data_IF_258126093150
#
_entry.id   IF_258126093150
#
_cell.length_a   1.000
_cell.length_b   1.000
_cell.length_c   1.000
_cell.angle_alpha   90.00
_cell.angle_beta   90.00
_cell.angle_gamma   90.00
#
_symmetry.space_group_name_H-M   'P 1'
#
loop_
_entity.id
_entity.type
_entity.pdbx_description
1 polymer ?
#
# COMPACT_ATOMS: atom_id res chain seq x y z
N UNK A 1 -13.04 -2.84 -7.57
CA UNK A 1 -11.87 -1.40 -7.84
C UNK A 1 -11.45 -0.93 -6.61
N UNK A 2 -9.74 -1.66 -6.86
CA UNK A 2 -8.99 -1.17 -5.43
C UNK A 2 -8.62 0.41 -4.94
N UNK A 3 -9.51 1.15 -4.66
CA UNK A 3 -9.30 2.19 -4.48
C UNK A 3 -10.32 2.57 -3.50
N UNK A 4 -9.60 2.95 -1.86
CA UNK A 4 -10.10 3.30 -0.87
C UNK A 4 -10.64 5.03 -0.40
N UNK A 5 -11.92 4.41 -0.30
CA UNK A 5 -12.64 6.24 -0.37
C UNK A 5 -13.06 5.90 1.06
N UNK A 6 -12.25 7.23 1.64
CA UNK A 6 -13.31 7.77 3.13
C UNK A 6 -14.53 8.11 2.92
N UNK A 7 -15.87 7.39 3.56
CA UNK A 7 -16.84 7.92 3.34
C UNK A 7 -17.96 7.96 4.25
N UNK A 8 -18.58 8.65 4.63
CA UNK A 8 -19.30 8.88 6.30
C UNK A 8 -20.52 7.48 6.01
N UNK A 9 -20.64 6.34 6.72
CA UNK A 9 -22.00 5.15 6.68
C UNK A 9 -22.55 5.36 8.12
N UNK A 10 -23.83 5.37 8.11
CA UNK A 10 -24.20 5.23 9.45
C UNK A 10 -23.38 4.13 10.26
N UNK A 11 -23.71 4.54 11.60
CA UNK A 11 -23.33 3.30 13.05
C UNK A 11 -24.33 2.27 12.91
N UNK A 12 -23.73 1.25 13.24
CA UNK A 12 -24.02 -0.16 13.90
C UNK A 12 -24.94 0.30 15.26
N UNK A 13 -25.57 -0.46 15.12
CA UNK A 13 -26.21 -1.01 16.68
C UNK A 13 -25.52 -1.10 18.08
N UNK A 14 -24.61 -1.76 17.68
CA UNK A 14 -23.29 -2.19 18.73
C UNK A 14 -22.73 -0.74 18.91
N UNK A 15 -22.45 -0.23 17.80
CA UNK A 15 -21.39 1.01 17.83
C UNK A 15 -21.93 2.11 18.69
N UNK A 16 -23.67 2.59 18.36
CA UNK A 16 -24.36 3.49 19.08
C UNK A 16 -24.71 2.82 20.43
N UNK A 17 -25.14 1.66 20.80
CA UNK A 17 -24.88 1.23 22.59
C UNK A 17 -24.04 1.52 23.34
N UNK A 18 -22.72 1.32 22.45
CA UNK A 18 -21.90 1.71 22.91
C UNK A 18 -21.25 3.31 23.27
N UNK A 19 -21.61 4.10 22.27
CA UNK A 19 -21.31 5.41 22.64
C UNK A 19 -22.56 5.99 23.89
N UNK A 20 -23.85 5.02 24.11
CA UNK A 20 -24.62 4.98 25.01
C UNK A 20 -24.37 4.73 26.03
N UNK A 21 -23.68 3.71 26.29
CA UNK A 21 -22.85 3.25 27.69
C UNK A 21 -21.88 4.13 28.12
N UNK A 22 -20.80 5.24 27.48
CA UNK A 22 -19.92 6.30 28.04
C UNK A 22 -20.95 6.79 29.11
N UNK A 23 -21.94 7.00 28.43
CA UNK A 23 -22.67 8.35 29.76
C UNK A 23 -22.70 7.44 30.74
N UNK A 24 -22.66 6.54 30.85
CA UNK A 24 -23.39 5.70 32.18
C UNK A 24 -22.48 4.92 32.99
N UNK A 25 -21.06 5.62 32.61
CA UNK A 25 -19.52 4.91 33.41
C UNK A 25 -19.67 5.03 34.66
N UNK A 26 -19.57 6.22 34.98
CA UNK A 26 -19.41 6.56 36.58
C UNK A 26 -20.78 7.18 37.56
N UNK A 27 -21.93 7.14 37.22
CA UNK A 27 -23.33 7.08 37.48
C UNK A 27 -24.50 7.09 36.17
N UNK A 28 -25.46 7.47 36.55
CA UNK A 28 -26.61 7.54 35.92
C UNK A 28 -26.61 8.44 35.14
N UNK A 29 -26.68 8.73 33.86
CA UNK A 29 -26.22 9.62 32.54
C UNK A 29 -27.08 9.26 30.91
N UNK A 30 -27.61 10.42 30.07
CA UNK A 30 -28.06 10.70 29.61
C UNK A 30 -27.88 10.53 28.41
N UNK A 31 -28.33 9.64 27.40
CA UNK A 31 -27.52 9.74 25.97
C UNK A 31 -28.56 10.44 24.72
N UNK A 32 -28.40 11.47 24.01
CA UNK A 32 -29.43 12.32 23.51
C UNK A 32 -28.87 11.45 21.55
N UNK A 33 -30.29 10.36 21.26
CA UNK A 33 -29.52 10.06 19.82
C UNK A 33 -30.09 11.20 18.64
N UNK A 34 -29.66 11.08 17.89
CA UNK A 34 -30.14 11.94 16.85
C UNK A 34 -30.55 11.89 15.78
N UNK A 35 -31.08 10.75 15.85
CA UNK A 35 -31.84 9.92 15.08
C UNK A 35 -33.46 9.18 15.75
N UNK A 36 -33.83 8.66 14.64
CA UNK A 36 -35.61 8.17 15.14
C UNK A 36 -35.58 6.79 15.86
N UNK A 37 -36.04 6.00 16.61
CA UNK A 37 -36.38 5.11 17.35
C UNK A 37 -36.47 3.94 15.97
N UNK A 38 -37.34 4.59 15.04
CA UNK A 38 -37.31 3.64 13.82
C UNK A 38 -36.02 3.01 13.16
N UNK A 39 -35.22 4.75 12.31
CA UNK A 39 -33.93 4.24 11.93
C UNK A 39 -32.89 3.59 12.56
N UNK A 40 -33.16 3.72 14.43
CA UNK A 40 -32.39 2.69 15.05
C UNK A 40 -32.80 0.99 14.71
N UNK A 41 -33.83 0.82 14.66
CA UNK A 41 -34.38 -0.51 14.94
C UNK A 41 -34.27 -0.75 13.08
N UNK A 42 -34.02 -0.39 12.28
CA UNK A 42 -35.53 -1.19 10.81
C UNK A 42 -33.75 -0.51 9.82
N UNK A 43 -33.25 0.73 10.22
CA UNK A 43 -32.13 0.82 9.20
C UNK A 43 -30.67 0.50 9.31
N UNK A 44 -30.19 0.57 10.82
CA UNK A 44 -28.85 0.35 11.44
C UNK A 44 -28.77 -0.94 11.13
N UNK A 45 -27.31 -1.46 11.00
CA UNK A 45 -26.75 -2.72 10.87
C UNK A 45 -26.87 -2.94 12.51
N UNK A 46 -26.62 -3.99 12.81
CA UNK A 46 -26.58 -4.73 14.35
C UNK A 46 -25.51 -5.21 14.64
N UNK A 47 -24.43 -5.07 14.09
CA UNK A 47 -22.72 -5.30 14.04
C UNK A 47 -22.05 -4.43 13.40
N UNK A 48 -20.97 -4.05 13.30
CA UNK A 48 -20.14 -3.24 12.14
C UNK A 48 -20.03 -4.28 11.21
N UNK A 49 -19.55 -4.18 10.07
CA UNK A 49 -19.16 -5.35 9.36
C UNK A 49 -17.82 -5.17 9.31
N UNK A 50 -16.87 -6.32 9.52
CA UNK A 50 -15.48 -6.66 9.54
C UNK A 50 -14.96 -5.78 8.93
N UNK A 51 -13.40 -5.56 9.51
CA UNK A 51 -12.11 -4.66 8.76
C UNK A 51 -11.36 -5.35 7.32
N UNK A 52 -11.48 -6.49 7.46
CA UNK A 52 -11.21 -7.55 6.52
C UNK A 52 -11.99 -7.25 5.28
N UNK A 53 -13.03 -6.91 5.28
CA UNK A 53 -13.73 -7.04 4.31
C UNK A 53 -14.13 -5.48 3.80
N UNK A 54 -13.72 -4.64 4.31
CA UNK A 54 -13.90 -2.95 3.80
C UNK A 54 -12.39 -2.43 3.47
N UNK A 55 -11.47 -3.20 3.95
CA UNK A 55 -10.20 -2.45 3.15
C UNK A 55 -9.46 -3.29 2.62
N UNK A 56 -8.50 -2.72 1.59
CA UNK A 56 -7.60 -2.77 1.11
C UNK A 56 -6.28 -4.10 1.90
N UNK A 57 -6.49 -5.15 0.92
CA UNK A 57 -5.87 -6.42 1.48
C UNK A 57 -4.42 -6.71 1.40
N UNK A 58 -3.53 -5.42 0.71
CA UNK A 58 -2.05 -5.42 0.34
C UNK A 58 -1.46 -6.12 1.19
N UNK A 59 -1.52 -5.18 2.73
CA UNK A 59 -0.56 -5.75 3.61
C UNK A 59 -0.64 -7.17 4.30
N UNK A 60 -2.00 -7.60 4.19
CA UNK A 60 -2.21 -8.95 4.84
C UNK A 60 -1.86 -10.21 3.91
N UNK A 61 -2.38 -9.54 2.64
CA UNK A 61 -1.80 -10.59 1.82
C UNK A 61 -0.20 -10.84 1.67
N UNK A 62 0.26 -9.41 1.41
CA UNK A 62 2.44 -9.97 1.32
C UNK A 62 2.57 -10.35 2.97
N UNK A 63 1.95 -10.39 3.91
CA UNK A 63 2.56 -11.06 5.47
C UNK A 63 1.87 -12.68 5.21
N UNK A 64 0.90 -12.51 4.67
CA UNK A 64 0.07 -13.90 4.73
C UNK A 64 1.36 -14.95 3.89
N UNK A 65 1.54 -14.40 2.21
CA UNK A 65 2.49 -14.76 1.46
C UNK A 65 4.43 -14.70 2.38
N UNK A 66 4.46 -14.16 3.51
CA UNK A 66 5.75 -13.85 3.82
C UNK A 66 5.38 -15.37 4.75
N UNK A 67 4.55 -15.61 5.24
CA UNK A 67 4.00 -16.60 6.41
C UNK A 67 3.86 -18.08 5.27
N UNK A 68 4.50 -18.05 4.32
CA UNK A 68 3.94 -19.40 3.15
C UNK A 68 2.62 -19.63 2.53
N UNK A 69 1.66 -19.20 3.15
CA UNK A 69 0.53 -19.67 2.75
C UNK A 69 0.28 -19.34 1.57
N UNK A 70 0.59 -20.53 0.66
CA UNK A 70 -0.12 -20.65 -1.11
C UNK A 70 -0.99 -19.95 -1.41
N UNK A 71 -1.84 -20.72 -0.77
CA UNK A 71 -3.94 -20.56 -1.33
C UNK A 71 -4.27 -19.89 -0.54
N UNK A 72 -4.77 -18.75 -0.75
CA UNK A 72 -5.06 -17.58 0.03
C UNK A 72 -6.60 -18.06 -0.17
N UNK A 73 -7.48 -18.36 -1.15
CA UNK A 73 -8.79 -18.76 -1.18
C UNK A 73 -9.14 -19.55 -0.25
N UNK A 74 -8.32 -20.60 0.21
CA UNK A 74 -8.58 -21.29 0.86
C UNK A 74 -8.26 -21.10 2.36
N UNK A 75 -7.70 -20.36 2.85
CA UNK A 75 -7.36 -19.95 4.09
C UNK A 75 -8.37 -19.92 5.32
N UNK A 76 -8.11 -20.38 6.26
CA UNK A 76 -9.70 -20.20 6.99
C UNK A 76 -9.62 -19.02 7.70
N UNK A 77 -10.15 -17.79 7.38
CA UNK A 77 -10.87 -16.66 7.84
C UNK A 77 -11.67 -16.59 8.28
N UNK A 78 -11.59 -16.13 9.56
CA UNK A 78 -12.94 -16.21 10.44
C UNK A 78 -14.05 -15.38 10.11
N UNK A 79 -13.90 -14.62 9.29
CA UNK A 79 -14.90 -13.06 8.51
C UNK A 79 -14.08 -13.32 7.02
N UNK A 80 -14.11 -14.49 6.01
CA UNK A 80 -13.80 -14.39 4.83
C UNK A 80 -13.97 -12.79 4.25
N UNK A 81 -12.69 -12.28 3.56
CA UNK A 81 -13.35 -11.32 2.64
C UNK A 81 -13.60 -11.87 1.13
N UNK A 82 -14.42 -10.65 0.13
CA UNK A 82 -14.63 -11.15 -0.97
C UNK A 82 -13.21 -11.30 -1.72
N UNK A 83 -13.86 -12.39 -2.60
CA UNK A 83 -12.38 -13.13 -3.11
C UNK A 83 -12.08 -12.27 -4.21
N UNK A 84 -13.22 -11.16 -4.56
CA UNK A 84 -12.29 -9.62 -5.80
C UNK A 84 -11.50 -9.14 -5.13
N UNK A 85 -12.04 -9.20 -3.64
CA UNK A 85 -11.03 -8.21 -2.79
C UNK A 85 -9.63 -8.91 -2.76
N UNK A 86 -9.24 -9.89 -2.63
CA UNK A 86 -7.89 -10.72 -2.35
C UNK A 86 -7.39 -10.78 -3.68
N UNK A 87 -8.22 -10.96 -5.23
CA UNK A 87 -7.40 -11.12 -6.53
C UNK A 87 -7.20 -9.72 -6.88
N UNK A 88 -7.71 -8.61 -6.09
CA UNK A 88 -7.20 -7.55 -6.32
C UNK A 88 -5.83 -6.69 -5.85
N UNK A 89 -5.60 -7.45 -4.39
CA UNK A 89 -5.03 -7.09 -3.25
C UNK A 89 -3.78 -7.81 -4.38
N UNK A 90 -3.61 -9.26 -4.70
CA UNK A 90 -2.32 -9.88 -5.29
C UNK A 90 -2.22 -9.43 -6.51
N UNK A 91 -2.88 -8.78 -7.42
CA UNK A 91 -2.42 -8.50 -8.69
C UNK A 91 -1.54 -6.81 -8.63
N UNK A 92 -2.48 -5.97 -7.10
CA UNK A 92 -1.56 -4.90 -7.05
C UNK A 92 0.08 -5.35 -6.58
N UNK A 93 -0.06 -6.25 -6.11
CA UNK A 93 1.54 -6.48 -5.76
C UNK A 93 2.58 -7.72 -6.63
N UNK A 94 1.32 -8.12 -7.10
CA UNK A 94 2.37 -8.98 -8.44
C UNK A 94 2.85 -7.26 -9.35
N UNK A 95 2.08 -6.24 -9.38
CA UNK A 95 1.97 -4.52 -10.56
C UNK A 95 3.26 -4.08 -9.76
N UNK A 96 3.22 -4.10 -8.52
CA UNK A 96 4.48 -3.57 -7.93
C UNK A 96 5.41 -4.30 -7.79
N UNK A 97 5.45 -5.51 -7.95
CA UNK A 97 7.03 -6.39 -8.72
C UNK A 97 7.09 -7.08 -7.42
N UNK A 98 6.08 -6.90 -6.12
CA UNK A 98 6.69 -8.32 -5.13
C UNK A 98 6.16 -9.60 -5.45
N UNK A 99 5.14 -9.43 -5.95
CA UNK A 99 5.05 -11.37 -6.50
C UNK A 99 5.55 -11.19 -7.54
N UNK A 100 5.49 -12.85 -7.93
CA UNK A 100 6.03 -13.42 -9.34
C UNK A 100 4.85 -13.57 -9.83
N UNK A 101 4.82 -14.41 -11.05
CA UNK A 101 3.72 -14.35 -12.01
C UNK A 101 3.09 -16.14 -11.81
N UNK A 102 3.84 -16.51 -10.15
CA UNK A 102 2.86 -17.76 -10.01
C UNK A 102 2.06 -17.17 -8.34
N UNK A 103 2.31 -16.03 -8.23
CA UNK A 103 2.23 -15.68 -7.31
C UNK A 103 2.91 -15.98 -5.72
N UNK A 104 4.38 -16.35 -5.61
CA UNK A 104 5.12 -16.23 -4.64
C UNK A 104 5.84 -14.73 -4.92
N UNK A 105 6.28 -14.78 -3.38
CA UNK A 105 7.20 -13.61 -2.98
C UNK A 105 8.55 -13.14 -3.60
N UNK A 106 9.22 -12.11 -4.18
CA UNK A 106 10.06 -11.83 -4.83
C UNK A 106 10.93 -11.49 -3.90
N UNK A 107 12.04 -11.45 -4.30
CA UNK A 107 13.33 -10.23 -3.02
C UNK A 107 13.29 -9.28 -2.80
N UNK A 108 12.43 -8.47 -3.53
CA UNK A 108 11.63 -7.29 -3.53
C UNK A 108 10.54 -7.15 -2.03
N UNK A 109 9.77 -8.29 -2.79
CA UNK A 109 8.50 -8.63 -1.84
C UNK A 109 8.94 -9.05 -0.36
N UNK A 110 9.97 -10.13 -0.09
CA UNK A 110 10.56 -9.84 0.88
C UNK A 110 11.31 -8.81 1.81
N UNK A 111 12.35 -8.12 0.96
CA UNK A 111 12.49 -6.29 1.82
C UNK A 111 11.31 -5.92 2.35
N UNK A 112 9.79 -5.88 1.42
CA UNK A 112 8.81 -5.04 1.75
C UNK A 112 8.34 -5.62 2.99
N UNK A 113 7.99 -7.04 3.69
CA UNK A 113 7.56 -7.47 4.34
C UNK A 113 8.32 -6.88 5.65
N UNK A 114 9.32 -6.36 5.58
CA UNK A 114 10.40 -5.40 7.21
C UNK A 114 9.93 -4.31 6.97
N UNK A 115 9.30 -3.88 6.24
CA UNK A 115 8.59 -2.52 6.55
C UNK A 115 7.16 -2.51 7.24
N UNK A 116 6.92 -1.86 8.02
CA UNK A 116 5.12 -1.68 8.32
C UNK A 116 4.74 -0.29 7.77
N UNK A 117 4.82 -0.76 6.61
CA UNK A 117 4.01 0.28 5.97
C UNK A 117 3.24 -0.13 4.76
N UNK A 118 2.62 0.56 3.96
CA UNK A 118 1.71 0.28 2.50
C UNK A 118 3.05 -0.53 1.48
N UNK A 119 2.10 -1.32 0.84
CA UNK A 119 3.57 -1.88 0.08
C UNK A 119 4.03 -0.73 -1.47
N UNK A 120 2.97 -0.24 -1.58
CA UNK A 120 3.63 1.35 -2.50
C UNK A 120 4.72 2.16 -1.79
N UNK A 121 4.26 2.47 -0.57
CA UNK A 121 5.34 3.24 0.41
C UNK A 121 6.72 2.93 0.30
N UNK A 122 6.30 1.23 0.91
CA UNK A 122 7.91 0.24 0.78
C UNK A 122 8.72 0.17 -0.19
N UNK A 123 7.75 0.06 -1.36
CA UNK A 123 8.40 0.05 -3.15
C UNK A 123 9.33 0.97 -2.94
N UNK A 124 8.50 2.77 -2.87
CA UNK A 124 9.14 3.82 -2.97
C UNK A 124 10.80 3.83 -1.82
N UNK A 125 11.04 3.68 -1.28
CA UNK A 125 11.62 3.24 -0.12
C UNK A 125 13.38 2.31 -1.01
N UNK A 126 12.52 1.26 -1.26
CA UNK A 126 13.90 0.53 -1.82
C UNK A 126 13.97 1.26 -3.24
N UNK A 127 13.62 1.13 -4.22
CA UNK A 127 13.62 2.21 -5.56
C UNK A 127 14.89 3.94 -4.93
N UNK A 128 14.44 3.99 -4.06
CA UNK A 128 14.60 5.33 -3.58
C UNK A 128 16.48 4.72 -3.04
N UNK A 129 16.99 3.78 -2.55
CA UNK A 129 17.98 2.94 -2.03
C UNK A 129 18.81 2.83 -3.61
N UNK A 130 18.09 2.66 -4.61
CA UNK A 130 18.92 2.05 -5.83
C UNK A 130 18.77 2.91 -6.89
N UNK A 131 17.80 4.26 -6.48
CA UNK A 131 18.66 5.61 -7.71
C UNK A 131 19.46 6.32 -6.46
N UNK A 132 19.43 6.28 -5.05
CA UNK A 132 20.46 6.70 -4.62
C UNK A 132 19.79 8.10 -3.68
N UNK A 133 18.78 8.21 -3.97
CA UNK A 133 17.77 9.50 -3.04
C UNK A 133 17.01 9.00 -1.81
N UNK A 134 17.75 8.21 -1.02
CA UNK A 134 16.68 7.45 0.57
C UNK A 134 16.61 8.45 1.11
N UNK A 135 17.70 9.18 1.65
CA UNK A 135 17.45 10.14 2.87
C UNK A 135 16.04 11.31 2.85
N UNK A 136 15.88 11.60 1.28
CA UNK A 136 15.02 12.22 0.79
C UNK A 136 13.27 11.82 0.67
N UNK A 137 13.48 10.38 0.35
CA UNK A 137 12.49 9.50 0.04
C UNK A 137 11.94 9.09 1.46
N UNK A 138 12.85 8.80 2.49
CA UNK A 138 12.40 8.37 3.81
C UNK A 138 11.58 9.45 4.63
N UNK A 139 12.15 10.72 4.30
CA UNK A 139 11.19 12.63 4.87
C UNK A 139 9.85 11.89 4.02
N UNK A 140 9.90 11.71 2.83
CA UNK A 140 8.35 11.89 2.23
C UNK A 140 7.60 10.89 2.84
N UNK A 141 8.21 9.64 2.88
CA UNK A 141 7.28 8.23 3.52
C UNK A 141 6.69 8.80 5.09
N UNK A 142 7.95 8.75 5.54
CA UNK A 142 7.25 9.57 7.22
C UNK A 142 6.05 10.89 6.80
N UNK A 143 6.81 11.73 6.10
CA UNK A 143 5.40 12.75 6.29
C UNK A 143 3.79 12.06 5.17
N UNK A 144 3.86 11.12 4.52
CA UNK A 144 2.69 10.63 4.05
C UNK A 144 2.11 9.91 5.14
N UNK A 145 2.88 8.85 5.73
CA UNK A 145 2.50 7.85 6.86
C UNK A 145 1.46 8.73 8.20
N UNK A 146 1.65 10.22 8.08
CA UNK A 146 1.07 10.67 9.18
C UNK A 146 -0.37 11.91 8.50
N UNK A 147 -1.38 11.84 9.27
CA UNK A 147 -2.41 12.87 8.78
C UNK A 147 -2.11 13.97 8.27
N UNK A 148 -2.41 14.61 7.24
CA UNK A 148 -2.24 15.73 6.83
C UNK A 148 -1.65 17.35 7.87
N UNK A 149 -0.52 17.94 7.76
CA UNK A 149 0.49 18.72 8.51
C UNK A 149 0.02 20.11 8.38
N UNK A 150 -0.47 20.05 7.10
CA UNK A 150 -1.17 21.61 7.10
C UNK A 150 -2.69 21.60 7.72
N UNK A 151 -2.44 23.06 8.56
CA UNK A 151 -3.96 23.42 9.25
C UNK A 151 -4.34 24.15 8.67
N UNK A 152 -5.85 24.43 8.11
CA UNK A 152 -6.56 25.13 7.41
C UNK A 152 -7.65 25.83 8.79
N UNK A 153 -7.46 26.75 9.11
CA UNK A 153 -9.09 27.27 9.99
C UNK A 153 -9.75 28.00 9.42
N UNK A 154 -10.93 27.88 9.27
CA UNK A 154 -11.69 28.69 8.48
C UNK A 154 -11.96 30.43 8.76
N UNK A 155 -11.34 31.03 9.87
CA UNK A 155 -11.81 32.08 9.86
C UNK A 155 -10.56 32.97 9.31
N UNK A 156 -9.70 31.96 9.46
CA UNK A 156 -8.26 32.72 8.84
C UNK A 156 -7.64 31.81 7.85
N UNK A 157 -8.16 31.42 6.74
CA UNK A 157 -7.78 30.54 5.77
C UNK A 157 -6.49 31.53 4.70
N UNK A 158 -7.19 32.78 4.39
CA UNK A 158 -6.13 33.52 3.89
C UNK A 158 -4.86 33.23 4.06
N UNK A 159 -4.29 33.89 5.16
CA UNK A 159 -3.22 33.58 5.96
C UNK A 159 -2.31 32.43 6.11
N UNK A 160 -3.22 30.95 6.09
CA UNK A 160 -2.58 29.60 6.14
C UNK A 160 -2.33 29.21 4.97
N UNK A 161 -3.40 30.03 3.87
CA UNK A 161 -2.68 29.73 2.46
C UNK A 161 -1.79 30.25 1.88
N UNK A 162 -1.41 31.39 2.27
CA UNK A 162 -0.50 32.56 1.80
C UNK A 162 0.71 31.80 2.63
N UNK A 163 1.02 31.61 3.92
CA UNK A 163 2.32 30.47 4.41
C UNK A 163 2.46 29.45 4.25
N UNK A 164 1.36 28.43 3.81
CA UNK A 164 1.67 27.69 2.50
C UNK A 164 2.11 27.55 1.18
N UNK A 165 1.96 28.86 0.52
CA UNK A 165 2.51 28.78 -0.64
C UNK A 165 4.02 29.37 -0.69
N UNK A 166 4.44 29.48 0.46
CA UNK A 166 6.29 29.61 0.77
C UNK A 166 6.95 28.50 0.87
N UNK A 167 6.03 26.97 1.10
CA UNK A 167 6.72 25.98 0.67
C UNK A 167 6.17 25.15 -0.52
N UNK A 168 6.02 25.63 -1.17
CA UNK A 168 5.48 24.91 -1.96
C UNK A 168 6.48 24.80 -3.51
N UNK A 169 6.62 23.43 -4.13
CA UNK A 169 7.80 23.24 -4.86
C UNK A 169 6.88 22.99 -5.97
N UNK A 170 6.76 23.87 -7.22
CA UNK A 170 5.78 23.91 -8.40
C UNK A 170 5.55 22.80 -8.74
N UNK A 171 7.05 21.65 -8.66
CA UNK A 171 6.78 20.40 -9.43
C UNK A 171 6.38 19.29 -8.77
N UNK A 172 5.83 18.92 -7.19
CA UNK A 172 5.40 18.32 -6.91
C UNK A 172 5.18 18.66 -5.29
N UNK A 173 3.94 17.64 -4.62
CA UNK A 173 3.46 18.20 -3.40
C UNK A 173 4.49 17.28 -2.32
N UNK A 174 4.73 16.18 -3.00
CA UNK A 174 5.65 14.91 -2.02
C UNK A 174 6.69 15.92 -1.47
N UNK A 175 7.73 16.45 -2.62
CA UNK A 175 8.55 17.45 -2.80
C UNK A 175 8.32 18.90 -1.47
N UNK A 176 7.15 19.43 -1.61
CA UNK A 176 6.91 20.40 -1.14
C UNK A 176 6.47 19.57 0.64
N UNK A 177 5.96 18.13 0.83
CA UNK A 177 6.29 17.82 2.25
C UNK A 177 7.73 17.78 2.99
N UNK A 178 8.80 17.70 1.82
CA UNK A 178 9.93 17.06 1.97
C UNK A 178 10.26 19.16 2.69
N UNK A 179 10.21 20.19 1.59
CA UNK A 179 10.44 20.89 2.24
C UNK A 179 9.98 21.63 3.85
N UNK A 180 8.73 21.27 4.09
CA UNK A 180 7.99 21.44 5.05
C UNK A 180 9.39 21.10 6.12
N UNK A 181 9.27 19.74 6.08
CA UNK A 181 10.42 18.80 7.05
C UNK A 181 11.42 19.38 7.14
N UNK A 182 11.78 20.00 6.17
CA UNK A 182 13.96 20.30 6.39
C UNK A 182 13.44 21.79 6.59
N UNK A 183 12.58 22.51 6.53
CA UNK A 183 12.80 23.84 7.13
C UNK A 183 11.97 23.76 8.78
N UNK A 184 11.63 22.94 9.01
CA UNK A 184 11.06 22.43 10.63
C UNK A 184 11.95 22.08 11.53
N UNK A 185 13.32 21.18 10.19
CA UNK A 185 14.39 20.87 10.65
C UNK A 185 15.49 21.70 11.18
N UNK A 186 15.90 22.51 10.24
CA UNK A 186 16.53 23.95 10.82
C UNK A 186 16.13 25.21 11.41
N UNK A 187 14.71 25.03 11.75
CA UNK A 187 14.27 25.70 12.98
C UNK A 187 14.17 24.93 14.01
N UNK A 188 15.24 23.70 14.54
CA UNK A 188 15.55 23.25 15.64
C UNK A 188 14.09 22.69 16.24
N UNK A 189 13.51 21.94 15.27
CA UNK A 189 12.04 21.11 15.74
C UNK A 189 10.77 22.34 16.37
N UNK A 190 11.19 23.66 16.60
CA UNK A 190 10.37 24.43 16.87
C UNK A 190 8.73 24.10 16.67
N UNK A 191 8.30 24.55 18.21
CA UNK A 191 6.62 24.81 18.13
C UNK A 191 6.21 25.93 18.00
N UNK A 192 6.64 26.65 17.70
CA UNK A 192 6.17 27.84 17.71
C UNK A 192 6.32 28.39 16.41
N UNK A 193 7.07 27.98 15.66
CA UNK A 193 7.44 27.82 14.27
C UNK A 193 6.73 27.37 13.32
N UNK A 194 5.56 25.85 14.07
CA UNK A 194 5.23 25.43 13.12
C UNK A 194 3.32 25.88 13.43
N UNK A 195 2.93 27.18 14.69
CA UNK A 195 2.20 27.80 14.76
C UNK A 195 1.74 29.07 13.84
N UNK A 196 3.16 29.55 13.63
CA UNK A 196 3.48 30.78 12.95
C UNK A 196 3.56 30.33 11.69
N UNK A 197 3.49 28.92 10.76
CA UNK A 197 3.14 28.64 9.45
C UNK A 197 1.85 27.69 9.29
N UNK A 198 1.19 27.69 10.43
CA UNK A 198 -0.24 26.65 10.27
C UNK A 198 0.29 25.09 10.29
N UNK A 199 1.02 24.87 10.90
CA UNK A 199 1.37 23.46 11.12
C UNK A 199 0.94 22.82 12.62
N UNK A 200 0.91 21.67 12.20
CA UNK A 200 0.27 20.74 13.28
C UNK A 200 1.35 19.97 13.93
N UNK A 201 1.97 20.57 14.76
CA UNK A 201 3.23 20.63 15.92
C UNK A 201 3.03 18.52 15.99
N UNK A 202 1.60 18.23 16.79
CA UNK A 202 1.60 16.80 16.95
C UNK A 202 1.43 15.64 15.49
N UNK A 203 1.40 16.44 14.53
CA UNK A 203 1.66 15.53 13.13
C UNK A 203 3.60 15.25 12.73
N UNK A 204 3.97 16.46 12.63
CA UNK A 204 5.08 16.43 12.63
C UNK A 204 5.87 16.20 13.32
N UNK A 205 5.58 15.99 14.80
CA UNK A 205 6.57 15.08 15.40
C UNK A 205 6.44 13.85 15.71
N UNK A 206 5.14 13.22 15.22
CA UNK A 206 5.07 11.76 15.03
C UNK A 206 6.00 11.68 14.04
N UNK A 207 5.70 12.22 12.43
CA UNK A 207 6.19 11.79 11.48
C UNK A 207 8.23 12.13 11.79
N UNK A 208 8.28 12.66 12.35
CA UNK A 208 9.57 12.42 12.89
C UNK A 208 9.66 11.19 13.48
N UNK A 209 9.23 10.71 14.94
CA UNK A 209 9.28 9.50 15.12
C UNK A 209 9.19 8.13 14.52
N UNK A 210 8.51 8.25 13.08
CA UNK A 210 7.81 7.43 12.11
C UNK A 210 9.19 7.29 11.49
N UNK A 211 10.15 8.69 11.04
CA UNK A 211 11.19 8.28 10.22
C UNK A 211 12.46 8.06 10.93
N UNK A 212 12.19 7.96 12.02
CA UNK A 212 13.70 7.61 13.27
C UNK A 212 13.65 5.59 13.18
N UNK A 213 11.92 5.17 13.28
CA UNK A 213 11.76 3.83 13.44
C UNK A 213 12.17 3.34 12.15
N UNK A 214 11.51 3.87 10.78
CA UNK A 214 12.34 3.42 9.86
C UNK A 214 13.50 3.49 9.19
N UNK A 215 14.17 4.30 9.96
CA UNK A 215 15.61 4.83 10.06
C UNK A 215 16.26 3.70 10.45
N UNK A 216 15.84 3.29 11.56
CA UNK A 216 16.68 2.01 12.32
C UNK A 216 16.46 0.65 11.54
N UNK A 217 15.28 0.41 11.35
CA UNK A 217 15.21 -0.71 10.42
C UNK A 217 16.07 -0.60 9.15
N UNK A 218 16.54 0.67 8.59
CA UNK A 218 17.09 0.48 7.05
C UNK A 218 18.81 0.20 7.71
N UNK A 219 19.30 0.79 8.67
CA UNK A 219 20.12 0.48 9.57
C UNK A 219 20.12 -1.54 9.88
N UNK A 220 19.10 -1.97 9.78
CA UNK A 220 19.25 -3.20 10.48
C UNK A 220 19.48 -4.13 8.96
N UNK A 221 18.87 -3.63 8.03
CA UNK A 221 18.75 -4.11 7.13
C UNK A 221 19.88 -3.83 5.87
N UNK A 222 21.46 -3.18 6.54
CA UNK A 222 22.41 -2.61 6.52
C UNK A 222 21.85 -1.50 5.00
N UNK A 223 21.05 -1.47 3.97
CA UNK A 223 20.73 -0.14 3.66
C UNK A 223 21.36 1.07 3.71
N UNK A 224 22.30 1.48 3.32
CA UNK A 224 23.46 2.94 3.50
C UNK A 224 22.02 3.99 2.94
N UNK A 225 22.31 5.01 3.83
CA UNK A 225 21.71 6.60 3.83
C UNK A 225 22.63 7.20 2.64
N UNK A 226 21.82 6.89 1.28
CA UNK A 226 22.13 7.74 -0.16
C UNK A 226 21.24 9.60 -0.13
N UNK A 227 21.96 10.91 -0.68
CA UNK A 227 21.11 11.31 -0.76
C UNK A 227 21.26 12.10 -2.45
N UNK A 228 20.54 12.50 -2.94
CA UNK A 228 20.18 12.99 -4.37
C UNK A 228 20.44 14.48 -4.76
N UNK A 229 20.32 15.13 -3.53
CA UNK A 229 19.91 16.54 -3.57
C UNK A 229 21.26 17.31 -4.13
N UNK A 230 20.85 17.85 -5.10
CA UNK A 230 19.50 19.06 -5.41
C UNK A 230 18.89 19.11 -6.79
N UNK A 231 19.31 17.50 -6.85
CA UNK A 231 18.31 16.39 -8.44
C UNK A 231 17.37 16.46 -7.64
N UNK A 232 16.27 17.15 -8.19
CA UNK A 232 14.56 16.46 -7.73
C UNK A 232 13.78 15.52 -8.73
N UNK A 233 14.38 15.30 -9.73
CA UNK A 233 13.98 14.21 -10.46
C UNK A 233 14.30 13.16 -10.75
N UNK A 234 15.22 12.27 -9.60
CA UNK A 234 15.79 11.41 -9.11
C UNK A 234 14.45 10.92 -8.13
N UNK A 235 14.11 11.85 -7.00
CA UNK A 235 13.34 11.59 -6.31
C UNK A 235 11.70 11.60 -6.87
N UNK A 236 11.79 12.33 -7.86
CA UNK A 236 10.52 12.10 -8.36
C UNK A 236 9.89 10.80 -9.60
N UNK A 237 11.53 10.20 -9.65
CA UNK A 237 11.21 8.64 -10.49
C UNK A 237 11.08 7.54 -9.46
N UNK A 238 11.51 7.98 -8.62
CA UNK A 238 11.68 7.35 -7.26
C UNK A 238 10.13 6.77 -7.06
N UNK A 239 9.46 8.14 -6.64
CA UNK A 239 7.85 8.01 -6.61
C UNK A 239 7.09 7.57 -7.21
N UNK A 240 7.04 7.97 -8.77
CA UNK A 240 6.89 7.31 -10.04
C UNK A 240 6.96 5.78 -9.95
N UNK A 241 8.06 5.37 -9.45
CA UNK A 241 7.99 3.44 -9.61
C UNK A 241 7.38 3.22 -8.38
N UNK A 242 6.84 3.31 -7.48
CA UNK A 242 5.69 3.28 -6.52
C UNK A 242 4.19 3.40 -6.79
N UNK A 243 3.73 4.67 -7.35
CA UNK A 243 2.66 5.06 -8.02
C UNK A 243 2.21 5.38 -9.16
N UNK A 244 2.78 4.50 -10.23
CA UNK A 244 2.59 4.52 -11.78
C UNK A 244 0.98 3.81 -12.13
N UNK A 245 0.20 2.95 -11.27
CA UNK A 245 -0.54 2.60 -11.07
C UNK A 245 -1.49 3.45 -11.10
N UNK A 246 -1.09 4.19 -10.41
CA UNK A 246 -1.63 5.93 -10.02
C UNK A 246 -1.66 7.18 -10.73
N UNK A 247 -1.62 7.06 -12.01
CA UNK A 247 -0.96 7.73 -12.75
C UNK A 247 -2.05 8.59 -13.19
N UNK A 248 -2.14 10.22 -13.99
CA UNK A 248 -3.25 10.10 -14.81
C UNK A 248 -2.38 11.73 -15.57
N UNK A 249 -3.18 11.69 -16.54
CA UNK A 249 -2.78 12.18 -18.48
C UNK A 249 -4.27 13.33 -17.89
N UNK A 250 -3.60 14.98 -18.42
CA UNK A 250 -4.10 15.92 -18.38
C UNK A 250 -4.98 16.19 -19.73
N UNK A 251 -6.22 15.88 -19.76
CA UNK A 251 -7.09 16.02 -20.99
C UNK A 251 -7.59 17.65 -21.47
N UNK A 252 -7.67 18.59 -20.39
CA UNK A 252 -8.43 19.82 -20.29
C UNK A 252 -7.66 20.67 -19.45
N UNK A 253 -8.62 21.84 -19.43
CA UNK A 253 -8.37 22.80 -18.21
C UNK A 253 -8.72 22.51 -16.93
N UNK A 254 -7.84 21.50 -15.87
CA UNK A 254 -7.95 21.40 -14.53
C UNK A 254 -8.64 20.12 -14.55
N UNK A 255 -8.50 19.32 -15.63
CA UNK A 255 -9.20 17.79 -15.89
C UNK A 255 -8.01 16.92 -16.28
N UNK A 256 -8.08 15.88 -15.34
CA UNK A 256 -6.87 14.89 -15.37
C UNK A 256 -8.03 13.63 -15.92
N UNK A 257 -7.16 12.71 -16.20
CA UNK A 257 -7.62 11.40 -16.40
C UNK A 257 -7.08 10.16 -16.05
N UNK A 258 -7.59 9.36 -15.44
CA UNK A 258 -6.87 8.31 -14.77
C UNK A 258 -6.16 7.39 -16.05
N UNK A 259 -4.46 7.05 -16.37
CA UNK A 259 -4.30 6.73 -17.78
C UNK A 259 -4.86 4.94 -17.38
N UNK A 260 -5.27 4.63 -16.25
CA UNK A 260 -5.28 3.02 -16.21
C UNK A 260 -6.77 2.74 -16.67
N UNK A 261 -7.74 3.67 -16.05
CA UNK A 261 -9.15 3.19 -16.06
C UNK A 261 -9.73 3.95 -17.06
N UNK A 262 -9.02 5.29 -17.17
CA UNK A 262 -10.00 6.40 -18.08
C UNK A 262 -11.01 7.25 -16.85
N UNK A 263 -10.90 7.00 -15.84
CA UNK A 263 -11.69 7.74 -15.19
C UNK A 263 -11.52 8.96 -14.95
N UNK A 264 -12.35 10.33 -14.88
CA UNK A 264 -12.17 11.64 -14.74
C UNK A 264 -11.81 12.08 -13.17
N UNK A 265 -10.49 12.82 -13.53
CA UNK A 265 -10.08 12.69 -11.82
C UNK A 265 -9.45 14.49 -11.80
N UNK A 266 -9.54 15.12 -10.70
CA UNK A 266 -9.34 16.39 -10.83
C UNK A 266 -8.32 17.45 -9.63
N UNK A 267 -6.96 17.48 -9.96
CA UNK A 267 -6.44 17.93 -8.64
C UNK A 267 -7.13 18.73 -7.51
N UNK A 268 -6.83 18.17 -6.12
CA UNK A 268 -7.26 18.99 -4.26
C UNK A 268 -6.69 20.36 -4.85
N UNK A 269 -7.68 20.91 -4.53
CA UNK A 269 -7.48 22.58 -4.28
C UNK A 269 -5.90 23.02 -3.56
N UNK A 270 -5.64 22.08 -2.64
CA UNK A 270 -4.55 22.43 -1.95
C UNK A 270 -3.52 22.00 -2.40
N UNK A 271 -3.45 21.38 -3.71
CA UNK A 271 -2.14 21.10 -4.32
C UNK A 271 -1.15 21.79 -4.85
N UNK A 272 0.20 22.31 -4.63
CA UNK A 272 0.71 23.17 -5.18
C UNK A 272 0.84 22.77 -6.55
N UNK A 273 0.52 21.95 -7.38
CA UNK A 273 0.25 22.08 -8.65
C UNK A 273 -1.22 22.74 -9.31
N UNK A 274 -2.06 22.92 -8.30
CA UNK A 274 -2.81 23.68 -9.20
C UNK A 274 -3.24 25.36 -9.28
N UNK A 275 -2.20 25.88 -8.20
CA UNK A 275 -2.00 27.18 -7.85
C UNK A 275 -0.93 28.32 -9.02
N UNK A 276 0.47 27.31 -9.42
CA UNK A 276 1.07 28.08 -9.61
C UNK A 276 1.23 28.06 -11.32
N UNK A 277 0.05 27.67 -12.18
CA UNK A 277 -0.17 27.90 -13.67
C UNK A 277 1.35 26.78 -14.73
N UNK A 278 2.05 26.14 -13.75
CA UNK A 278 2.20 24.72 -14.39
C UNK A 278 1.47 23.70 -14.56
N UNK A 279 0.81 23.13 -15.42
CA UNK A 279 -0.36 21.99 -15.28
C UNK A 279 0.14 21.14 -16.01
N UNK A 280 1.30 19.96 -15.67
CA UNK A 280 1.93 18.94 -16.21
C UNK A 280 1.42 18.61 -17.02
N UNK A 281 1.47 18.00 -17.96
CA UNK A 281 0.86 16.60 -18.78
C UNK A 281 0.62 15.22 -17.92
N UNK A 282 1.61 15.00 -17.52
CA UNK A 282 1.32 13.81 -17.04
C UNK A 282 1.53 13.60 -15.00
N UNK A 283 1.03 13.21 -14.31
CA UNK A 283 1.04 13.53 -12.53
C UNK A 283 0.45 12.25 -12.17
N UNK A 284 1.48 11.50 -10.99
CA UNK A 284 1.49 10.81 -10.32
C UNK A 284 0.81 11.19 -8.90
N UNK A 285 -0.21 10.50 -8.06
CA UNK A 285 -0.88 11.03 -6.96
C UNK A 285 -1.12 9.81 -6.04
N UNK A 286 -0.51 10.05 -4.31
CA UNK A 286 -0.46 9.12 -3.24
C UNK A 286 -2.00 8.52 -3.26
N UNK A 287 -3.31 9.39 -2.84
CA UNK A 287 -4.70 8.71 -2.84
C UNK A 287 -5.84 9.57 -3.93
N UNK A 288 -6.48 9.04 -3.67
CA UNK A 288 -8.09 9.58 -4.57
C UNK A 288 -8.81 9.65 -3.59
N UNK A 289 -9.32 10.39 -3.39
CA UNK A 289 -10.71 11.22 -2.82
C UNK A 289 -11.94 11.23 -3.50
N UNK A 290 -12.70 10.65 -3.23
CA UNK A 290 -14.37 10.79 -3.40
C UNK A 290 -15.31 11.51 -2.73
N UNK A 291 -15.16 13.16 -3.54
CA UNK A 291 -16.09 13.71 -2.55
C UNK A 291 -17.43 13.90 -3.16
N UNK A 292 -17.77 15.24 -3.54
CA UNK A 292 -18.37 15.81 -4.92
C UNK A 292 -18.08 15.21 -6.21
N UNK A 293 -16.34 15.08 -6.54
CA UNK A 293 -15.49 15.05 -7.66
C UNK A 293 -14.85 14.53 -7.17
N UNK A 294 -14.30 13.35 -7.98
CA UNK A 294 -12.83 12.85 -7.72
C UNK A 294 -11.49 13.98 -8.00
N UNK A 295 -11.13 14.08 -6.32
CA UNK A 295 -9.88 14.50 -6.30
C UNK A 295 -8.79 13.93 -5.80
N UNK A 296 -7.63 14.04 -6.66
CA UNK A 296 -6.31 13.51 -6.42
C UNK A 296 -5.76 14.31 -5.17
N UNK A 297 -5.10 13.81 -4.40
CA UNK A 297 -4.48 14.15 -3.10
C UNK A 297 -2.81 14.04 -3.60
N UNK A 298 -2.18 14.59 -3.21
CA UNK A 298 -0.33 14.78 -3.10
C UNK A 298 -0.34 14.23 -4.28
N UNK A 299 -0.07 15.45 -5.37
CA UNK A 299 0.19 14.89 -6.91
C UNK A 299 1.87 15.20 -7.30
N UNK A 300 2.59 14.70 -8.02
CA UNK A 300 3.82 14.86 -8.55
C UNK A 300 4.21 14.70 -10.20
N UNK A 301 4.11 16.23 -10.77
CA UNK A 301 4.17 16.35 -12.30
C UNK A 301 5.41 14.90 -12.45
N UNK A 302 5.27 14.01 -13.55
CA UNK A 302 6.47 12.77 -14.00
C UNK A 302 6.43 12.85 -15.17
N UNK A 303 7.54 12.91 -16.04
CA UNK A 303 7.88 12.55 -17.28
C UNK A 303 7.64 10.89 -17.77
N UNK A 304 6.67 11.50 -19.14
CA UNK A 304 6.15 9.78 -20.13
C UNK A 304 7.13 8.77 -19.73
N UNK A 305 8.73 9.03 -20.34
CA UNK A 305 9.17 7.85 -20.30
C UNK A 305 9.44 7.21 -18.96
N UNK A 306 9.59 7.95 -17.83
CA UNK A 306 9.79 7.33 -16.48
C UNK A 306 8.68 6.25 -16.26
N UNK A 307 7.29 6.43 -16.64
CA UNK A 307 5.70 5.25 -16.85
C UNK A 307 6.42 4.28 -17.67
N UNK A 308 7.35 5.03 -18.74
CA UNK A 308 7.39 3.87 -19.65
C UNK A 308 8.52 2.83 -18.73
N UNK A 309 9.28 3.11 -18.50
CA UNK A 309 10.90 2.83 -17.86
C UNK A 309 9.91 1.63 -16.58
N UNK A 310 9.73 2.46 -15.89
CA UNK A 310 8.96 1.77 -14.79
C UNK A 310 7.89 0.82 -15.13
N UNK A 311 7.09 0.89 -15.42
CA UNK A 311 5.87 -0.22 -15.74
C UNK A 311 6.13 -0.58 -17.23
N UNK A 312 6.37 -1.26 -17.66
CA UNK A 312 6.58 -1.60 -19.33
C UNK A 312 5.47 -2.56 -19.35
N UNK A 313 4.61 -2.90 -18.46
CA UNK A 313 3.38 -3.80 -18.47
C UNK A 313 2.32 -3.10 -18.78
N UNK A 314 2.14 -1.70 -18.40
CA UNK A 314 0.99 -1.05 -18.69
C UNK A 314 1.57 0.29 -19.65
N UNK A 315 2.47 0.86 -19.72
CA UNK A 315 2.98 1.96 -20.29
C UNK A 315 3.79 1.41 -21.52
N UNK A 316 3.39 2.31 -22.65
CA UNK A 316 4.46 1.76 -23.89
C UNK A 316 4.75 3.65 -24.54
N UNK A 317 5.58 3.99 -24.47
CA UNK A 317 6.12 4.97 -25.34
C UNK A 317 5.75 4.79 -26.71
N UNK A 318 4.90 5.72 -27.83
CA UNK A 318 4.80 5.90 -29.13
C UNK A 318 5.95 6.27 -29.78
N UNK A 319 6.98 5.61 -29.92
CA UNK A 319 7.95 6.58 -30.94
C UNK A 319 7.21 6.58 -32.20
N UNK A 320 7.18 7.77 -32.62
CA UNK A 320 6.50 8.55 -33.71
C UNK A 320 7.00 7.86 -34.97
N UNK A 321 8.45 6.79 -35.36
CA UNK A 321 9.02 6.01 -35.93
C UNK A 321 8.87 4.84 -36.10
N UNK A 322 8.01 3.92 -34.85
CA UNK A 322 8.27 2.58 -35.25
C UNK A 322 7.28 2.13 -35.78
N UNK A 323 7.47 0.95 -36.76
CA UNK A 323 5.97 0.43 -37.26
C UNK A 323 5.50 -0.64 -36.23
N UNK A 324 4.09 -0.31 -36.74
CA UNK A 324 2.71 -0.80 -35.86
C UNK A 324 3.57 -2.55 -35.91
N UNK A 325 4.32 -2.92 -36.80
CA UNK A 325 4.77 -4.41 -36.69
C UNK A 325 5.69 -4.67 -35.62
N UNK A 326 6.49 -4.04 -35.13
CA UNK A 326 7.48 -4.20 -34.91
C UNK A 326 7.06 -3.73 -32.77
N UNK A 327 6.21 -3.29 -32.69
CA UNK A 327 5.46 -3.04 -31.46
C UNK A 327 4.80 -4.40 -31.47
N UNK A 328 4.01 -5.13 -32.29
CA UNK A 328 3.18 -6.14 -32.31
C UNK A 328 4.56 -7.45 -32.18
N UNK A 329 5.41 -7.53 -32.59
CA UNK A 329 6.38 -8.00 -32.42
C UNK A 329 7.20 -8.21 -30.97
N UNK A 330 7.17 -7.01 -30.68
CA UNK A 330 7.62 -6.64 -29.07
C UNK A 330 6.73 -7.29 -28.24
N UNK A 331 5.73 -7.09 -28.22
CA UNK A 331 4.63 -7.64 -27.33
C UNK A 331 4.62 -9.07 -27.58
N UNK A 332 4.60 -9.51 -28.54
CA UNK A 332 4.67 -10.74 -28.63
C UNK A 332 6.11 -12.03 -28.09
N UNK A 333 6.76 -11.26 -28.23
CA UNK A 333 8.18 -11.46 -27.27
C UNK A 333 8.52 -11.40 -26.04
N UNK A 334 7.98 -10.22 -25.53
CA UNK A 334 7.51 -9.97 -24.07
C UNK A 334 6.47 -10.86 -23.36
N UNK A 335 5.50 -11.77 -24.13
CA UNK A 335 4.40 -12.55 -23.47
C UNK A 335 4.74 -13.84 -24.05
N UNK A 336 5.26 -14.30 -24.75
CA UNK A 336 6.69 -15.50 -24.70
C UNK A 336 7.12 -15.41 -23.85
N UNK A 337 7.71 -14.81 -23.66
CA UNK A 337 9.17 -14.63 -22.66
C UNK A 337 8.55 -14.93 -20.89
N UNK A 338 7.40 -14.52 -21.22
CA UNK A 338 6.49 -14.17 -19.57
C UNK A 338 5.89 -15.84 -19.38
N UNK A 339 5.60 -16.10 -20.39
CA UNK A 339 5.08 -18.14 -20.60
C UNK A 339 5.53 -18.85 -20.36
N UNK A 340 7.17 -18.47 -20.68
CA UNK A 340 8.30 -19.70 -20.71
C UNK A 340 8.53 -19.29 -19.03
N UNK A 341 9.36 -17.74 -18.37
CA UNK A 341 9.01 -17.66 -17.36
C UNK A 341 8.58 -18.12 -16.05
N UNK A 342 6.81 -17.99 -16.30
CA UNK A 342 5.77 -18.81 -15.92
C UNK A 342 6.06 -20.83 -15.80
N UNK A 343 6.18 -20.87 -17.03
CA UNK A 343 6.49 -22.33 -17.02
C UNK A 343 7.57 -23.34 -15.90
N UNK A 344 8.89 -22.22 -16.22
CA UNK A 344 9.92 -22.52 -15.28
C UNK A 344 9.72 -22.40 -13.81
N UNK A 345 9.46 -21.24 -13.58
CA UNK A 345 9.03 -21.39 -12.14
C UNK A 345 7.84 -22.60 -11.57
N UNK A 346 6.86 -22.74 -12.94
CA UNK A 346 6.17 -24.19 -12.23
C UNK A 346 6.68 -25.43 -12.21
N UNK A 347 8.30 -25.28 -12.77
CA UNK A 347 8.46 -26.44 -12.63
C UNK A 347 9.19 -26.37 -11.33
N UNK A 348 9.97 -25.08 -11.39
CA UNK A 348 11.11 -25.30 -10.61
C UNK A 348 10.11 -25.59 -8.64
N UNK A 349 8.76 -24.98 -8.92
CA UNK A 349 8.07 -25.11 -7.78
C UNK A 349 7.71 -26.39 -7.58
N UNK A 350 7.57 -27.30 -8.76
CA UNK A 350 6.86 -28.89 -8.68
C UNK A 350 7.97 -29.94 -8.31
N UNK A 351 9.39 -29.17 -8.29
CA UNK A 351 10.84 -30.06 -8.05
C UNK A 351 10.59 -29.61 -6.61
N UNK A 352 10.57 -28.54 -5.83
CA UNK A 352 10.96 -28.28 -4.86
C UNK A 352 9.67 -29.10 -3.30
N UNK A 353 8.13 -28.77 -3.91
CA UNK A 353 7.05 -29.31 -3.20
C UNK A 353 7.71 -31.03 -3.37
N UNK A 354 7.74 -31.78 -4.70
CA UNK A 354 8.80 -32.49 -4.27
C UNK A 354 9.78 -33.25 -3.79
N UNK A 355 10.69 -32.49 -3.44
CA UNK A 355 11.62 -32.54 -2.56
C UNK A 355 11.30 -32.60 -1.00
N UNK A 356 10.47 -31.48 -0.92
CA UNK A 356 10.38 -31.48 0.55
C UNK A 356 9.17 -32.59 0.85
N UNK A 357 8.20 -33.08 -0.15
CA UNK A 357 7.66 -34.48 0.30
C UNK A 357 8.75 -35.40 0.31
N UNK A 358 9.56 -35.26 0.02
CA UNK A 358 10.75 -36.83 -0.21
C UNK A 358 11.46 -36.29 1.16
N UNK A 359 11.91 -35.06 1.50
CA UNK A 359 12.04 -35.03 3.11
C UNK A 359 11.27 -35.22 4.38
N UNK A 360 9.71 -34.99 4.18
CA UNK A 360 8.72 -35.02 5.15
C UNK A 360 8.78 -36.79 5.14
N UNK A 361 8.83 -37.40 3.81
CA UNK A 361 9.01 -38.78 4.04
C UNK A 361 10.02 -39.66 5.08
N UNK A 362 11.17 -39.57 4.18
CA UNK A 362 12.11 -39.63 4.94
C UNK A 362 11.94 -39.05 6.24
N UNK A 363 11.91 -38.01 7.04
CA UNK A 363 11.47 -37.57 8.75
C UNK A 363 10.05 -38.75 9.02
N UNK A 364 9.54 -39.00 8.29
CA UNK A 364 8.62 -39.69 9.05
C UNK A 364 8.81 -41.44 9.36
N UNK A 365 10.06 -41.57 7.80
CA UNK A 365 10.51 -43.23 7.74
C UNK A 365 11.70 -43.02 9.25
N UNK A 366 12.14 -41.69 9.42
CA UNK A 366 13.35 -41.88 10.84
C UNK A 366 12.44 -41.77 12.51
N UNK A 367 11.32 -41.26 12.36
CA UNK A 367 10.50 -41.39 13.79
C UNK A 367 9.82 -42.62 13.95
N UNK A 368 9.73 -43.36 12.61
CA UNK A 368 9.14 -44.79 13.08
C UNK A 368 10.02 -45.59 13.40
N UNK A 369 11.16 -45.68 13.32
CA UNK A 369 12.44 -46.62 13.43
C UNK A 369 12.92 -46.39 15.06
N UNK A 370 12.70 -45.54 16.07
CA UNK A 370 13.06 -45.84 17.61
C UNK A 370 11.67 -46.07 18.31
N UNK A 371 11.86 -47.64 18.39
CA UNK A 371 11.47 -48.47 19.23
C UNK A 371 10.42 -49.94 18.65
N UNK A 372 10.77 -50.42 18.73
CA UNK A 372 10.56 -52.05 18.99
C UNK A 372 11.11 -52.83 18.03
N UNK A 373 11.61 -53.94 18.48
CA UNK A 373 12.25 -55.36 17.72
C UNK A 373 10.83 -55.85 17.70
N UNK A 374 10.74 -56.42 16.05
CA UNK A 374 9.77 -57.68 15.67
C UNK A 374 9.77 -58.68 17.01
N UNK A 375 8.42 -58.90 17.98
CA UNK A 375 7.78 -59.64 18.26
C UNK A 375 6.98 -60.41 17.20
N UNK A 376 7.25 -62.08 17.24
CA UNK A 376 6.39 -62.61 16.75
C UNK A 376 5.11 -62.84 17.17
N UNK A 377 4.30 -62.74 16.50
CA UNK A 377 2.98 -62.92 16.86
C UNK A 377 2.53 -64.23 16.48
N UNK A 378 2.69 -64.67 17.46
CA UNK A 378 1.74 -66.32 17.74
C UNK A 378 0.72 -66.26 18.17
N UNK A 379 -0.25 -66.76 17.13
CA UNK A 379 -1.79 -66.24 18.09
C UNK A 379 -2.22 -67.87 18.24
N UNK A 380 -2.05 -68.16 18.98
CA UNK A 380 -2.47 -69.59 19.72
C UNK A 380 -4.23 -69.35 19.60
N UNK A 381 -4.89 -69.85 19.07
CA UNK A 381 -6.32 -70.63 19.36
C UNK A 381 -6.46 -71.21 20.13
N UNK A 382 -7.33 -71.21 21.08
CA UNK A 382 -7.33 -71.92 22.22
C UNK A 382 -9.08 -73.07 21.33
N UNK A 383 -8.68 -74.16 21.89
CA UNK A 383 -9.46 -75.06 21.38
C UNK A 383 -11.09 -75.41 22.36
N UNK A 384 -12.18 -75.42 21.38
CA UNK A 384 -13.31 -75.45 21.86
C UNK A 384 -12.91 -76.80 22.96
N UNK A 385 -13.47 -76.84 23.85
CA UNK A 385 -14.01 -77.81 25.32
C UNK A 385 -15.96 -76.97 25.51
N UNK A 386 -16.40 -77.79 24.79
CA UNK A 386 -17.66 -78.03 25.22
C UNK A 386 -17.82 -79.15 26.29
N UNK A 387 -18.96 -78.36 27.20
CA UNK A 387 -20.09 -79.62 27.51
C UNK A 387 -21.26 -78.68 28.16
#
# INVERSE_FOLDING_TARGET
>A
MGMDALQVFPVSRAAADQRAGWAGRTGPGTCYRLYTESAYLNEMLPSPVPEIQRTNLGNVVLLLKSLKVENLLDFDFMDPPPQDNILNSMYQLWVLGALNNVGSLTDLGWKMVEFPLDPPLAKMLLMGEQLGCLDEVLTIVSMLSVPSVFFRPKDRAEESDAAREKFFIPESDHLTLYNVYQQWKQHQYRGDWCNDHFLHVKGLRKAREVRSQLLDILKTLKIPLTSSWPDTDIVRKAICSAYFHNSAKLKGVGEYVNCRNGMPCHLHPSSALYGMGCTPEYVVYHELILTTKEYMQCATAVEPQWMAELGPMFFSVKDSDTSLLEHKKRQKEEKTAMEDEMENLRKEQAEAEREEREKRAKQRQSVSTLGLPEGSSTYLRPERLGL
#
